data_IF_414892280991
#
_entry.id   IF_414892280991
#
_cell.length_a   1.000
_cell.length_b   1.000
_cell.length_c   1.000
_cell.angle_alpha   90.00
_cell.angle_beta   90.00
_cell.angle_gamma   90.00
#
_symmetry.space_group_name_H-M   'P 1'
#
loop_
_entity.id
_entity.type
_entity.pdbx_description
1 polymer ?
#
# COMPACT_ATOMS: atom_id res chain seq x y z
N UNK A 1 -31.30 41.45 -28.88
CA UNK A 1 -32.28 40.44 -27.52
C UNK A 1 -30.70 39.92 -27.11
N UNK A 2 -30.89 40.63 -25.73
CA UNK A 2 -29.75 40.72 -24.34
C UNK A 2 -29.84 39.31 -23.73
N UNK A 3 -28.92 38.92 -23.19
CA UNK A 3 -28.90 37.68 -22.43
C UNK A 3 -28.64 38.21 -20.93
N UNK A 4 -29.81 38.37 -20.12
CA UNK A 4 -29.51 38.55 -18.76
C UNK A 4 -28.22 37.40 -18.23
N UNK A 5 -27.16 38.00 -17.69
CA UNK A 5 -26.50 37.67 -16.50
C UNK A 5 -26.72 37.62 -15.18
N UNK A 6 -27.60 36.63 -14.20
CA UNK A 6 -28.27 37.10 -13.05
C UNK A 6 -26.82 36.28 -12.12
N UNK A 7 -26.08 37.61 -11.51
CA UNK A 7 -25.37 37.57 -10.77
C UNK A 7 -26.37 36.85 -9.58
N UNK A 8 -25.58 36.02 -8.92
CA UNK A 8 -26.44 35.64 -7.27
C UNK A 8 -25.49 35.71 -6.41
N UNK A 9 -25.75 37.50 -5.45
CA UNK A 9 -24.92 37.46 -4.93
C UNK A 9 -25.52 37.00 -3.14
N UNK A 10 -24.83 35.97 -2.66
CA UNK A 10 -25.52 35.82 -1.37
C UNK A 10 -25.05 36.52 -0.23
N UNK A 11 -25.89 37.39 0.65
CA UNK A 11 -25.52 37.97 2.01
C UNK A 11 -25.66 37.39 2.98
N UNK A 12 -24.17 37.27 3.83
CA UNK A 12 -24.22 37.35 5.18
C UNK A 12 -22.87 37.68 5.44
N UNK A 13 -23.25 39.22 6.29
CA UNK A 13 -21.49 39.26 6.98
C UNK A 13 -21.64 38.83 8.17
N UNK A 14 -21.09 38.04 8.68
CA UNK A 14 -20.79 37.94 10.59
C UNK A 14 -19.28 37.66 10.91
N UNK A 15 -19.07 38.82 12.11
CA UNK A 15 -17.60 39.19 12.05
C UNK A 15 -16.85 38.67 12.94
N UNK A 16 -15.36 38.28 12.73
CA UNK A 16 -14.18 38.08 13.79
C UNK A 16 -14.18 38.65 14.72
N UNK A 17 -13.94 37.67 16.05
CA UNK A 17 -12.63 38.62 16.76
C UNK A 17 -11.70 37.44 17.20
N UNK A 18 -10.15 37.70 16.70
CA UNK A 18 -9.65 38.45 17.72
C UNK A 18 -8.98 38.15 18.87
N UNK A 19 -7.71 37.97 18.34
CA UNK A 19 -6.24 37.68 19.62
C UNK A 19 -6.66 36.01 20.17
N UNK A 20 -5.44 35.11 20.49
CA UNK A 20 -4.43 35.58 20.91
C UNK A 20 -3.14 34.81 20.37
N UNK A 21 -1.73 35.06 20.18
CA UNK A 21 -1.18 34.38 19.80
C UNK A 21 -0.24 33.96 20.86
N UNK A 22 -0.13 32.83 20.92
CA UNK A 22 0.74 31.85 21.84
C UNK A 22 1.85 30.96 21.21
N UNK A 23 3.12 31.94 21.24
CA UNK A 23 3.93 31.35 20.72
C UNK A 23 4.55 30.67 22.13
N UNK A 24 5.18 29.37 22.37
CA UNK A 24 5.94 28.87 22.87
C UNK A 24 7.01 27.89 22.24
N UNK A 25 8.45 28.66 22.60
CA UNK A 25 9.43 28.18 21.86
C UNK A 25 10.15 28.19 23.26
N UNK A 26 10.58 26.98 23.48
CA UNK A 26 11.48 26.07 24.77
C UNK A 26 12.23 25.28 24.04
N UNK A 27 13.65 26.73 23.60
CA UNK A 27 15.11 25.88 23.30
C UNK A 27 15.67 25.33 24.54
N UNK A 28 15.93 24.00 24.71
CA UNK A 28 17.29 23.68 25.58
C UNK A 28 18.13 22.69 24.64
N UNK A 29 18.88 22.99 24.33
CA UNK A 29 20.26 22.33 24.00
C UNK A 29 20.58 21.74 24.77
N UNK A 30 20.97 20.29 24.67
CA UNK A 30 21.57 19.77 25.52
C UNK A 30 22.50 18.67 24.67
N UNK A 31 23.55 19.34 24.65
CA UNK A 31 25.05 18.22 23.83
C UNK A 31 25.06 17.47 24.65
N UNK A 32 25.02 16.10 24.56
CA UNK A 32 25.36 14.72 25.35
C UNK A 32 25.93 13.90 24.12
N UNK A 33 27.29 14.25 23.37
CA UNK A 33 28.32 13.37 22.61
C UNK A 33 28.67 12.40 23.46
N UNK A 34 27.89 11.04 23.30
CA UNK A 34 28.71 10.09 24.14
C UNK A 34 29.16 9.39 22.60
N UNK A 35 30.65 9.46 23.22
CA UNK A 35 31.41 9.03 22.27
C UNK A 35 31.64 7.26 22.83
N UNK A 36 31.49 6.82 21.18
CA UNK A 36 31.15 5.18 21.56
C UNK A 36 32.37 4.78 21.16
N UNK A 37 33.03 4.09 21.53
CA UNK A 37 34.35 3.09 21.39
C UNK A 37 34.18 2.43 20.08
N UNK A 38 34.54 3.20 18.89
CA UNK A 38 34.90 1.96 17.42
C UNK A 38 35.37 0.62 17.29
N UNK A 39 34.74 -0.32 17.22
CA UNK A 39 35.10 -1.87 17.19
C UNK A 39 35.89 -1.62 16.08
N UNK A 40 37.07 -1.92 15.93
CA UNK A 40 37.79 -1.96 14.70
C UNK A 40 36.67 -3.15 13.86
N UNK A 41 36.95 -3.20 12.82
CA UNK A 41 36.55 -4.36 11.87
C UNK A 41 37.83 -5.49 11.77
N UNK A 42 37.69 -6.36 12.51
CA UNK A 42 38.79 -7.50 12.10
C UNK A 42 38.64 -8.30 10.43
N UNK A 43 40.51 -7.55 10.13
CA UNK A 43 40.73 -7.72 8.71
C UNK A 43 40.62 -8.57 8.22
N UNK A 44 40.04 -8.83 6.89
CA UNK A 44 40.04 -10.02 6.06
C UNK A 44 41.57 -10.95 5.90
N UNK A 45 41.23 -11.98 6.44
CA UNK A 45 42.29 -12.81 6.10
C UNK A 45 41.83 -13.95 4.53
N UNK A 46 42.48 -14.46 4.03
CA UNK A 46 42.32 -14.81 2.44
C UNK A 46 42.28 -16.27 2.52
N UNK A 47 40.62 -16.52 2.33
CA UNK A 47 40.68 -17.99 2.40
C UNK A 47 40.02 -18.37 1.26
N UNK A 48 41.11 -18.73 0.26
CA UNK A 48 40.73 -19.03 -1.44
C UNK A 48 41.17 -20.74 -0.21
N UNK A 49 40.06 -21.14 0.32
CA UNK A 49 40.22 -22.98 0.72
C UNK A 49 39.89 -23.50 -0.44
N UNK A 50 40.55 -24.50 -0.81
CA UNK A 50 39.77 -25.73 -2.30
C UNK A 50 38.73 -25.98 -1.48
N UNK A 51 37.44 -26.32 -2.67
CA UNK A 51 36.72 -27.50 -2.00
C UNK A 51 36.92 -28.55 -1.22
N UNK A 52 36.24 -29.10 -0.37
CA UNK A 52 36.78 -30.67 0.11
C UNK A 52 35.70 -30.85 -0.58
N UNK A 53 36.22 -32.31 -1.37
CA UNK A 53 35.31 -33.10 -1.81
C UNK A 53 35.20 -34.33 -1.11
N UNK A 54 33.87 -33.96 -0.40
CA UNK A 54 33.20 -34.61 1.07
C UNK A 54 31.84 -35.77 0.35
N UNK A 55 31.97 -36.73 0.34
CA UNK A 55 31.00 -37.63 0.17
C UNK A 55 29.68 -37.87 0.59
N UNK A 56 28.28 -37.40 0.23
CA UNK A 56 27.47 -37.13 1.22
C UNK A 56 26.90 -38.19 1.80
N UNK A 57 26.95 -38.00 3.19
CA UNK A 57 26.81 -38.74 4.39
C UNK A 57 25.30 -38.87 4.24
N UNK A 58 24.87 -39.96 3.60
CA UNK A 58 23.30 -40.62 3.30
C UNK A 58 22.85 -40.89 4.51
N UNK A 59 22.37 -40.13 5.63
CA UNK A 59 21.33 -40.46 6.98
C UNK A 59 21.28 -39.26 7.66
N UNK A 60 20.66 -38.39 7.03
CA UNK A 60 20.15 -37.03 7.77
C UNK A 60 18.12 -37.90 7.99
N UNK A 61 18.21 -38.48 9.42
CA UNK A 61 16.82 -39.01 9.89
C UNK A 61 15.91 -37.20 10.25
N UNK A 62 15.19 -37.31 9.94
CA UNK A 62 14.66 -36.21 9.82
C UNK A 62 13.71 -36.29 10.90
N UNK A 63 14.47 -35.53 12.32
CA UNK A 63 13.28 -35.22 13.20
C UNK A 63 12.66 -33.80 13.29
N UNK A 64 11.16 -33.72 12.63
CA UNK A 64 10.06 -32.95 12.45
C UNK A 64 9.84 -32.65 14.21
N UNK A 65 9.97 -31.50 14.63
CA UNK A 65 8.97 -31.26 15.69
C UNK A 65 7.47 -30.99 14.78
N UNK A 66 7.08 -31.32 14.90
CA UNK A 66 5.23 -31.08 14.09
C UNK A 66 4.57 -30.72 15.17
N UNK A 67 5.18 -29.15 14.71
CA UNK A 67 4.12 -28.24 15.07
C UNK A 67 2.67 -28.37 14.59
N UNK A 68 1.69 -29.17 14.65
CA UNK A 68 0.40 -29.35 14.24
C UNK A 68 -0.13 -28.15 14.02
N UNK A 69 -0.70 -27.19 13.27
CA UNK A 69 -1.22 -26.11 13.25
C UNK A 69 -2.79 -26.72 13.22
N UNK A 70 -3.90 -26.39 14.12
CA UNK A 70 -4.95 -26.76 13.78
C UNK A 70 -5.59 -25.79 12.88
N UNK A 71 -5.21 -24.57 12.52
CA UNK A 71 -5.84 -23.65 11.62
C UNK A 71 -5.76 -24.16 10.37
N UNK A 72 -7.32 -24.01 9.55
CA UNK A 72 -7.26 -24.21 8.20
C UNK A 72 -7.70 -23.26 7.53
N UNK A 73 -7.12 -22.60 6.19
CA UNK A 73 -7.29 -21.36 5.61
C UNK A 73 -7.94 -22.13 4.22
N UNK A 74 -8.73 -21.41 4.16
CA UNK A 74 -10.05 -21.81 3.11
C UNK A 74 -10.33 -20.72 2.06
N UNK A 75 -10.13 -20.56 1.02
CA UNK A 75 -9.86 -19.65 -0.02
C UNK A 75 -11.34 -19.51 -0.51
N UNK A 76 -11.84 -18.35 -0.41
CA UNK A 76 -13.19 -17.97 -0.61
C UNK A 76 -13.57 -16.68 -1.71
N UNK A 77 -12.22 -16.34 -1.95
CA UNK A 77 -12.52 -14.85 -3.07
C UNK A 77 -13.22 -15.85 -4.21
N UNK A 78 -13.22 -16.28 -4.85
CA UNK A 78 -14.29 -16.92 -5.72
C UNK A 78 -15.61 -17.10 -5.18
N UNK A 79 -16.29 -18.10 -4.37
CA UNK A 79 -17.54 -17.54 -3.85
C UNK A 79 -18.06 -16.66 -3.86
N UNK A 80 -17.41 -15.97 -2.98
CA UNK A 80 -17.31 -14.09 -2.31
C UNK A 80 -17.44 -12.86 -3.47
N UNK A 81 -17.12 -13.51 -4.72
CA UNK A 81 -17.60 -12.51 -6.28
C UNK A 81 -16.10 -11.75 -5.87
N UNK A 82 -14.80 -12.18 -5.04
CA UNK A 82 -14.04 -11.23 -5.73
C UNK A 82 -13.14 -11.68 -6.49
N UNK A 83 -13.07 -11.69 -7.77
CA UNK A 83 -12.58 -12.09 -9.14
C UNK A 83 -11.51 -10.80 -9.04
N UNK A 84 -10.23 -10.92 -8.11
CA UNK A 84 -9.09 -9.78 -8.55
C UNK A 84 -7.46 -10.69 -8.84
N UNK A 85 -6.72 -10.17 -9.16
CA UNK A 85 -5.35 -10.83 -8.95
C UNK A 85 -4.74 -9.07 -8.82
N UNK A 86 -3.26 -9.02 -8.24
CA UNK A 86 -2.18 -8.13 -7.75
C UNK A 86 -1.43 -9.02 -9.33
N UNK A 87 -0.99 -7.88 -9.74
CA UNK A 87 -0.32 -7.84 -10.96
C UNK A 87 1.29 -7.28 -10.50
N UNK A 88 2.11 -7.95 -10.24
CA UNK A 88 3.38 -7.54 -9.96
C UNK A 88 4.58 -7.34 -10.99
N UNK A 89 3.90 -7.50 -12.51
CA UNK A 89 4.58 -7.60 -13.63
C UNK A 89 5.80 -8.37 -13.77
N UNK A 90 5.30 -9.36 -13.13
CA UNK A 90 6.40 -10.99 -13.52
C UNK A 90 5.97 -10.96 -15.08
N UNK A 91 5.09 -10.50 -15.89
CA UNK A 91 4.94 -11.29 -17.17
C UNK A 91 5.59 -10.62 -18.30
N UNK A 92 6.11 -9.31 -17.35
CA UNK A 92 7.27 -8.60 -18.35
C UNK A 92 9.06 -8.98 -18.23
N UNK A 93 9.63 -10.02 -17.42
CA UNK A 93 10.14 -11.02 -17.41
C UNK A 93 11.88 -9.61 -17.38
N UNK A 94 11.52 -8.75 -16.55
CA UNK A 94 12.63 -8.10 -16.27
C UNK A 94 13.05 -8.15 -14.54
N UNK A 95 12.63 -8.80 -13.94
CA UNK A 95 12.85 -9.03 -12.85
C UNK A 95 13.12 -8.40 -12.07
N UNK A 96 12.52 -6.86 -12.01
CA UNK A 96 12.92 -5.65 -11.16
C UNK A 96 12.91 -5.97 -9.50
N UNK A 97 13.78 -5.39 -8.81
CA UNK A 97 13.42 -4.83 -7.24
C UNK A 97 11.85 -4.68 -7.34
N UNK A 98 11.23 -4.10 -8.16
CA UNK A 98 9.78 -3.49 -7.56
C UNK A 98 8.99 -4.68 -8.33
N UNK A 99 9.31 -6.07 -8.63
CA UNK A 99 8.47 -6.69 -9.10
C UNK A 99 8.53 -7.79 -7.97
N UNK A 100 9.44 -7.64 -7.05
CA UNK A 100 9.60 -8.62 -5.48
C UNK A 100 8.70 -7.99 -4.69
N UNK A 101 8.10 -7.03 -4.60
CA UNK A 101 6.83 -6.03 -3.51
C UNK A 101 5.37 -6.45 -4.08
N UNK A 102 4.83 -6.92 -3.48
CA UNK A 102 3.00 -7.25 -3.35
C UNK A 102 2.07 -6.41 -3.10
N UNK A 103 1.19 -6.14 -3.22
CA UNK A 103 -0.30 -5.47 -3.46
C UNK A 103 -0.70 -5.32 -1.80
N UNK A 104 -0.93 -4.48 -1.05
CA UNK A 104 -1.55 -4.29 0.10
C UNK A 104 -3.10 -4.74 -0.36
N UNK A 105 -4.15 -4.00 1.05
CA UNK A 105 -5.80 -4.00 0.49
C UNK A 105 -5.86 -2.90 1.22
N UNK A 106 -7.39 -1.92 1.23
CA UNK A 106 -8.34 -1.11 1.79
C UNK A 106 -9.31 -1.38 1.94
N UNK A 107 -9.40 -1.55 3.34
CA UNK A 107 -10.52 -1.94 3.90
C UNK A 107 -11.64 -0.47 4.57
N UNK A 108 -12.64 -0.37 4.09
CA UNK A 108 -13.11 0.77 3.84
C UNK A 108 -15.04 0.55 3.48
N UNK A 109 -15.81 1.29 4.08
CA UNK A 109 -17.36 1.65 4.06
C UNK A 109 -17.69 2.59 2.76
N UNK A 110 -18.04 2.39 1.48
CA UNK A 110 -17.39 2.99 0.66
C UNK A 110 -18.96 3.86 -0.09
N UNK A 111 -19.94 3.00 0.99
CA UNK A 111 -21.25 3.42 0.19
C UNK A 111 -22.08 4.06 1.54
N UNK A 112 -21.41 3.89 2.89
CA UNK A 112 -21.49 3.92 4.04
C UNK A 112 -22.88 3.75 4.34
N UNK A 113 -22.98 1.98 4.31
CA UNK A 113 -23.89 1.04 4.86
C UNK A 113 -23.57 0.59 6.31
N UNK A 114 -22.11 0.51 6.68
CA UNK A 114 -21.67 -0.19 7.90
C UNK A 114 -20.96 -1.13 7.07
N UNK A 115 -20.89 -1.68 6.04
CA UNK A 115 -19.98 -3.21 5.83
C UNK A 115 -18.97 -2.89 5.44
N UNK A 116 -18.32 -3.29 6.03
CA UNK A 116 -16.73 -3.63 5.20
C UNK A 116 -16.76 -4.21 3.42
N UNK A 117 -16.05 -2.74 2.64
CA UNK A 117 -15.94 -3.48 1.28
C UNK A 117 -14.67 -2.81 1.20
N UNK A 118 -13.93 -3.27 0.21
CA UNK A 118 -12.44 -4.10 -0.08
C UNK A 118 -12.05 -2.90 -1.55
N UNK A 119 -11.08 -2.20 -1.27
CA UNK A 119 -9.75 -1.44 -2.23
C UNK A 119 -8.70 -2.65 -2.16
N UNK A 120 -8.44 -3.00 -3.38
CA UNK A 120 -7.14 -3.74 -4.12
C UNK A 120 -6.49 -2.72 -5.02
N UNK A 121 -5.46 -2.59 -4.94
CA UNK A 121 -3.94 -2.14 -5.57
C UNK A 121 -4.10 -2.67 -6.77
N UNK A 122 -3.65 -2.48 -7.89
CA UNK A 122 -3.58 -3.20 -9.41
C UNK A 122 -2.07 -3.80 -9.79
N UNK A 123 -1.13 -2.93 -8.90
CA UNK A 123 0.30 -3.57 -9.51
C UNK A 123 0.55 -2.75 -10.60
N UNK A 124 1.44 -2.97 -11.58
CA UNK A 124 1.90 -2.68 -12.72
C UNK A 124 3.08 -3.25 -13.31
N UNK A 125 3.62 -2.62 -14.52
CA UNK A 125 5.00 -3.17 -14.84
C UNK A 125 5.87 -2.53 -14.99
N UNK A 126 7.17 -3.35 -15.18
CA UNK A 126 8.37 -2.55 -15.49
C UNK A 126 8.75 -2.98 -17.08
N UNK A 127 9.14 -1.87 -17.60
CA UNK A 127 9.23 -1.79 -19.05
C UNK A 127 10.57 -1.66 -19.24
N UNK A 128 11.08 -1.73 -20.82
CA UNK A 128 12.61 -0.99 -21.16
C UNK A 128 12.23 0.47 -20.73
N UNK A 129 13.32 0.99 -20.76
CA UNK A 129 13.40 2.50 -20.36
C UNK A 129 13.66 3.03 -19.15
N UNK A 130 13.26 2.29 -18.17
CA UNK A 130 12.24 2.87 -16.82
C UNK A 130 11.04 3.03 -17.20
N UNK A 131 9.96 2.70 -17.97
CA UNK A 131 9.12 2.68 -18.34
C UNK A 131 8.00 2.14 -17.66
N UNK A 132 6.92 2.39 -17.14
CA UNK A 132 6.23 1.84 -15.87
C UNK A 132 4.60 1.72 -16.07
N UNK A 133 3.80 0.81 -16.81
CA UNK A 133 2.86 0.71 -17.19
C UNK A 133 1.68 -0.13 -15.80
N UNK A 134 0.86 1.59 -15.08
CA UNK A 134 -0.29 0.54 -13.91
C UNK A 134 -0.91 -0.38 -14.33
N UNK A 135 -1.36 -1.22 -13.43
CA UNK A 135 -2.60 -1.95 -13.50
C UNK A 135 -3.51 -1.25 -12.51
N UNK A 136 -5.16 -1.80 -13.45
CA UNK A 136 -6.04 -0.83 -12.55
C UNK A 136 -6.39 -1.24 -11.30
N UNK A 137 -6.70 -0.84 -9.93
CA UNK A 137 -7.05 -0.91 -8.91
C UNK A 137 -8.88 -1.62 -8.93
N UNK A 138 -9.04 -2.51 -8.38
CA UNK A 138 -10.12 -3.28 -7.86
C UNK A 138 -11.13 -2.38 -6.92
N UNK A 139 -12.37 -2.20 -6.71
CA UNK A 139 -13.11 -2.11 -5.65
C UNK A 139 -14.21 -2.49 -5.41
N UNK A 140 -14.42 -3.04 -4.69
CA UNK A 140 -15.22 -4.35 -4.16
C UNK A 140 -16.23 -3.86 -3.07
N UNK A 141 -17.73 -3.59 -3.70
CA UNK A 141 -18.95 -3.22 -2.50
C UNK A 141 -19.24 -4.88 -1.62
N UNK A 142 -19.41 -4.74 -0.69
CA UNK A 142 -19.77 -5.55 0.02
C UNK A 142 -21.67 -5.69 -0.25
N UNK A 143 -21.93 -6.62 -0.10
CA UNK A 143 -23.59 -6.76 -0.50
C UNK A 143 -24.29 -7.70 0.90
N UNK A 144 -23.55 -7.49 2.32
CA UNK A 144 -23.60 -8.21 3.04
C UNK A 144 -23.48 -9.87 3.01
N UNK A 145 -22.80 -10.57 4.03
CA UNK A 145 -22.84 -11.85 4.16
C UNK A 145 -21.55 -12.31 3.38
N UNK A 146 -20.56 -11.24 3.23
CA UNK A 146 -19.31 -11.67 3.09
C UNK A 146 -19.54 -11.59 0.94
N UNK A 147 -20.04 -11.07 0.09
CA UNK A 147 -20.68 -11.39 -0.80
C UNK A 147 -20.34 -9.65 -1.45
N UNK A 148 -19.69 -9.59 -2.32
CA UNK A 148 -19.26 -8.07 -2.59
C UNK A 148 -19.10 -8.35 -4.50
N UNK A 149 -19.50 -7.33 -5.29
CA UNK A 149 -20.17 -6.79 -5.99
C UNK A 149 -18.65 -5.84 -6.90
N UNK A 150 -17.85 -6.33 -8.01
CA UNK A 150 -17.20 -5.43 -8.65
C UNK A 150 -17.97 -3.81 -9.07
N UNK A 151 -17.07 -2.89 -8.30
CA UNK A 151 -17.53 -1.37 -8.51
C UNK A 151 -16.20 -0.43 -9.36
N UNK A 152 -15.42 -0.86 -10.11
CA UNK A 152 -14.13 -0.32 -10.14
C UNK A 152 -15.22 0.95 -11.25
N UNK A 153 -15.44 0.39 -12.14
CA UNK A 153 -16.07 1.37 -12.63
C UNK A 153 -17.13 2.70 -12.09
N UNK A 154 -17.89 2.69 -11.64
CA UNK A 154 -18.30 3.75 -10.37
C UNK A 154 -17.43 4.14 -9.51
N UNK A 155 -16.43 3.61 -9.11
CA UNK A 155 -15.63 3.99 -8.25
C UNK A 155 -14.60 5.03 -8.95
N UNK A 156 -14.72 4.60 -10.37
CA UNK A 156 -13.45 5.98 -11.14
C UNK A 156 -12.12 4.97 -11.54
N UNK A 157 -11.98 4.01 -10.72
CA UNK A 157 -10.51 3.56 -10.99
C UNK A 157 -10.56 2.23 -11.72
N UNK A 158 -11.46 1.89 -12.53
CA UNK A 158 -11.73 1.16 -13.88
C UNK A 158 -10.56 2.21 -15.15
N UNK A 159 -9.52 1.66 -15.19
CA UNK A 159 -8.52 1.81 -16.23
C UNK A 159 -7.91 3.37 -16.07
N UNK A 160 -8.14 3.55 -14.69
CA UNK A 160 -6.65 4.64 -14.26
C UNK A 160 -5.40 3.67 -13.85
N UNK A 161 -4.44 3.71 -14.26
CA UNK A 161 -3.58 3.14 -14.05
C UNK A 161 -1.99 3.53 -14.51
N UNK A 162 -1.92 4.92 -13.48
CA UNK A 162 -0.86 5.88 -14.22
C UNK A 162 0.38 5.21 -13.45
N UNK A 163 0.61 4.59 -12.18
CA UNK A 163 1.30 3.67 -11.24
C UNK A 163 1.43 2.15 -11.65
N UNK A 164 2.71 2.00 -10.93
CA UNK A 164 2.73 0.04 -10.46
C UNK A 164 2.47 0.86 -9.15
N UNK A 165 1.35 0.39 -8.51
CA UNK A 165 0.58 0.41 -7.20
C UNK A 165 1.07 -0.55 -6.32
N UNK A 166 0.60 -0.39 -4.76
CA UNK A 166 1.65 -1.30 -4.05
C UNK A 166 0.53 -1.24 -2.55
N UNK A 167 0.47 -0.54 -2.03
CA UNK A 167 -0.07 -0.20 -1.06
C UNK A 167 -1.59 1.12 -0.96
N UNK A 168 -2.69 0.72 0.10
CA UNK A 168 -3.29 1.31 0.14
C UNK A 168 -3.70 2.16 1.56
N UNK A 169 -4.30 2.82 2.28
CA UNK A 169 -4.26 3.92 3.49
C UNK A 169 -5.71 4.08 3.41
N UNK A 170 -6.60 3.86 3.98
CA UNK A 170 -8.02 4.65 4.53
C UNK A 170 -8.33 5.77 5.55
N UNK A 171 -8.56 7.35 4.76
CA UNK A 171 -9.26 7.56 6.21
C UNK A 171 -9.87 8.82 5.45
N UNK A 172 -10.69 9.41 6.71
CA UNK A 172 -11.08 10.52 5.97
C UNK A 172 -9.90 11.81 5.50
N UNK A 173 -9.75 12.00 4.74
CA UNK A 173 -8.72 13.38 4.51
C UNK A 173 -8.96 14.83 4.20
N UNK A 174 -10.69 14.80 3.50
CA UNK A 174 -10.80 16.54 3.65
C UNK A 174 -12.37 16.88 4.76
N UNK A 175 -12.89 15.56 5.50
CA UNK A 175 -13.42 15.89 6.62
C UNK A 175 -14.65 15.80 5.60
N UNK A 176 -14.79 14.98 4.91
CA UNK A 176 -16.47 15.53 4.09
C UNK A 176 -17.22 14.48 4.55
N UNK A 177 -16.82 13.08 5.23
CA UNK A 177 -17.51 11.92 6.10
C UNK A 177 -17.69 10.97 4.96
N UNK A 178 -16.65 10.91 4.00
CA UNK A 178 -16.70 9.50 2.91
C UNK A 178 -15.10 9.02 3.24
N UNK A 179 -14.94 8.26 3.42
CA UNK A 179 -12.89 7.23 3.37
C UNK A 179 -12.83 7.73 1.83
N UNK A 180 -11.46 8.31 1.75
CA UNK A 180 -10.94 8.76 1.01
C UNK A 180 -9.57 7.20 0.97
N UNK A 181 -8.90 6.95 0.23
CA UNK A 181 -8.13 5.84 -0.34
C UNK A 181 -6.78 6.96 -0.88
N UNK A 182 -5.57 6.81 -0.51
CA UNK A 182 -4.30 6.80 -0.34
C UNK A 182 -3.79 5.76 -0.73
N UNK A 183 -2.93 5.89 -2.27
CA UNK A 183 -2.38 4.86 -2.93
C UNK A 183 -1.09 5.01 -3.07
N UNK A 184 0.21 3.71 -2.92
CA UNK A 184 1.08 4.00 -2.73
C UNK A 184 1.83 3.41 -4.10
N UNK A 185 2.43 3.58 -4.96
CA UNK A 185 3.14 3.91 -6.00
C UNK A 185 4.97 3.63 -6.33
N UNK A 186 5.01 3.05 -6.95
CA UNK A 186 7.00 3.41 -7.86
C UNK A 186 6.30 4.41 -8.34
N UNK A 187 7.76 5.79 -7.62
CA UNK A 187 7.68 6.92 -8.46
C UNK A 187 6.33 7.84 -7.29
N UNK A 188 6.14 7.63 -6.42
CA UNK A 188 5.37 8.47 -5.38
C UNK A 188 3.94 7.64 -4.78
N UNK A 189 3.45 8.99 -4.05
CA UNK A 189 2.09 8.76 -3.96
C UNK A 189 1.15 9.20 -4.75
#
# INVERSE_FOLDING_TARGET
MGAKERSVRCPLGLKAPGCLLALVLLACVGAACSDSPESEPPGGRDNAAAAPSGKTPSGLEKVEPAIQTVARFVDRAGDAGVDFSYRNGQDAGYYSIVESLGGGIGLLDWDRDGDVDLFLPGGGKFGPEQTIDGHPSGVFLNRGGWSFLPVAREAGTAGVATRYSHGAAVGDFDDDGFPDVLVTGYGGL
#
